data_IF_941361351152
#
_entry.id   IF_941361351152
#
_cell.length_a   1.000
_cell.length_b   1.000
_cell.length_c   1.000
_cell.angle_alpha   90.00
_cell.angle_beta   90.00
_cell.angle_gamma   90.00
#
_symmetry.space_group_name_H-M   'P 1'
#
loop_
_entity.id
_entity.type
_entity.pdbx_description
1 polymer ?
#
# COMPACT_ATOMS: atom_id res chain seq x y z
N UNK A 1 16.32 -11.87 -0.09
CA UNK A 1 15.49 -10.86 0.11
C UNK A 1 14.38 -10.27 0.87
N UNK A 2 14.17 -9.38 1.18
CA UNK A 2 13.92 -8.27 2.76
C UNK A 2 12.65 -7.23 1.95
N UNK A 3 11.35 -7.43 1.88
CA UNK A 3 10.62 -6.63 1.86
C UNK A 3 9.72 -5.88 3.13
N UNK A 4 10.44 -4.60 3.38
CA UNK A 4 9.61 -3.60 4.48
C UNK A 4 8.11 -3.22 4.15
N UNK A 5 7.22 -3.23 4.26
CA UNK A 5 5.78 -2.78 4.32
C UNK A 5 5.35 -1.52 5.44
N UNK A 6 5.26 -0.77 5.00
CA UNK A 6 4.71 0.74 5.92
C UNK A 6 3.01 0.60 5.67
N UNK A 7 2.08 0.41 6.73
CA UNK A 7 0.92 0.82 6.37
C UNK A 7 0.19 2.44 7.19
N UNK A 8 -0.49 2.83 6.41
CA UNK A 8 -1.36 4.15 6.53
C UNK A 8 0.20 4.87 7.46
N UNK A 9 0.59 6.19 6.74
CA UNK A 9 1.52 7.02 7.20
C UNK A 9 0.70 8.54 7.06
N UNK A 10 0.57 8.32 8.82
CA UNK A 10 -0.80 9.86 9.07
C UNK A 10 0.11 11.11 9.68
N UNK A 11 0.12 12.03 8.42
CA UNK A 11 0.10 13.66 9.16
C UNK A 11 2.17 13.50 8.91
N UNK A 12 2.20 14.29 9.26
CA UNK A 12 4.05 15.27 9.15
C UNK A 12 4.67 14.48 9.90
N UNK A 13 3.97 14.14 11.68
CA UNK A 13 4.79 13.54 12.55
C UNK A 13 5.12 12.23 11.92
N UNK A 14 4.73 11.32 11.31
CA UNK A 14 4.35 10.07 10.50
C UNK A 14 5.54 9.89 9.74
N UNK A 15 5.12 11.10 8.64
CA UNK A 15 6.47 11.31 7.71
C UNK A 15 7.98 11.29 8.43
N UNK A 16 8.06 12.64 9.31
CA UNK A 16 8.97 12.84 10.22
C UNK A 16 9.62 11.51 10.70
N UNK A 17 8.78 10.60 11.36
CA UNK A 17 9.74 9.39 12.14
C UNK A 17 10.01 8.14 11.60
N UNK A 18 9.69 8.21 9.90
CA UNK A 18 9.90 7.41 9.24
C UNK A 18 11.03 7.62 8.30
N UNK A 19 11.41 9.12 8.19
CA UNK A 19 12.73 9.71 7.58
C UNK A 19 13.68 9.24 8.47
N UNK A 20 13.53 9.44 9.83
CA UNK A 20 14.64 9.72 10.66
C UNK A 20 14.93 7.97 10.89
N UNK A 21 13.71 6.73 10.71
CA UNK A 21 14.04 5.57 11.26
C UNK A 21 14.24 4.46 10.03
N UNK A 22 13.39 4.91 9.08
CA UNK A 22 14.06 4.52 7.46
C UNK A 22 15.48 3.56 7.88
N UNK A 23 16.27 4.90 7.52
CA UNK A 23 17.79 4.06 7.07
C UNK A 23 18.43 2.95 8.12
N UNK A 24 17.79 3.19 9.27
CA UNK A 24 18.40 2.55 10.45
C UNK A 24 18.36 1.08 10.07
N UNK A 25 16.20 0.83 9.89
CA UNK A 25 15.51 -0.51 9.42
C UNK A 25 16.29 -1.24 8.50
N UNK A 26 16.17 -0.25 7.03
CA UNK A 26 16.84 -0.93 5.81
C UNK A 26 18.35 -1.26 6.56
N UNK A 27 19.01 -1.05 7.23
CA UNK A 27 20.51 -1.73 7.37
C UNK A 27 20.46 -2.51 8.67
N UNK A 28 19.37 -2.81 9.49
CA UNK A 28 19.14 -3.54 10.53
C UNK A 28 18.82 -5.06 9.66
N UNK A 29 17.69 -4.87 8.95
CA UNK A 29 17.23 -5.64 8.34
C UNK A 29 17.47 -6.56 7.26
N UNK A 30 18.78 -5.86 6.44
CA UNK A 30 19.01 -5.57 5.27
C UNK A 30 17.84 -5.86 4.21
N UNK A 31 16.97 -4.85 4.47
CA UNK A 31 15.48 -4.26 3.38
C UNK A 31 15.87 -4.13 2.44
N UNK A 32 15.62 -4.56 0.82
CA UNK A 32 16.28 -4.57 -0.55
C UNK A 32 14.81 -3.67 -1.28
N UNK A 33 13.50 -3.87 -0.57
CA UNK A 33 12.82 -2.82 -0.91
C UNK A 33 11.69 -2.55 0.34
N UNK A 34 11.20 -0.97 0.25
CA UNK A 34 10.31 -0.43 0.78
C UNK A 34 9.00 0.18 0.41
N UNK A 35 8.20 -0.44 1.02
CA UNK A 35 6.73 0.13 0.19
C UNK A 35 5.70 0.65 1.19
N UNK A 36 5.68 1.91 1.10
CA UNK A 36 4.28 2.61 2.00
C UNK A 36 3.27 2.90 1.36
N UNK A 37 2.19 2.60 2.36
CA UNK A 37 1.01 3.43 2.10
C UNK A 37 0.93 5.26 2.71
N UNK A 38 1.06 5.95 1.44
CA UNK A 38 1.01 7.15 2.06
C UNK A 38 0.13 8.08 2.19
N UNK A 39 -1.57 7.46 2.10
CA UNK A 39 -2.45 8.03 1.47
C UNK A 39 -2.97 8.83 2.44
N UNK A 40 -2.34 8.72 3.77
CA UNK A 40 -3.22 10.11 4.47
C UNK A 40 -1.47 11.11 5.15
N UNK A 41 -0.94 10.85 4.35
CA UNK A 41 0.61 11.52 4.48
C UNK A 41 0.43 13.02 4.84
N UNK A 42 -0.44 13.98 4.08
CA UNK A 42 -0.77 15.12 3.80
C UNK A 42 -1.77 15.41 4.91
N UNK A 43 -1.50 15.57 6.37
CA UNK A 43 -2.46 16.11 7.18
C UNK A 43 -3.53 15.11 7.97
N UNK A 44 -3.37 13.80 7.44
CA UNK A 44 -3.89 12.72 7.81
C UNK A 44 -5.37 12.94 6.32
N UNK A 45 -5.90 13.78 5.21
CA UNK A 45 -6.52 13.41 4.41
C UNK A 45 -5.63 13.96 2.91
N UNK A 46 -5.22 12.83 2.48
CA UNK A 46 -4.60 12.73 1.01
C UNK A 46 -3.49 12.39 1.20
N UNK A 47 -2.45 12.74 -0.25
CA UNK A 47 -1.39 12.91 -0.06
C UNK A 47 -0.93 14.12 -1.32
N UNK A 48 0.15 14.99 -1.35
CA UNK A 48 0.36 15.97 -2.24
C UNK A 48 1.50 15.54 -2.90
N UNK A 49 2.49 16.04 -3.85
CA UNK A 49 3.27 15.96 -4.27
C UNK A 49 4.42 16.28 -3.32
N UNK A 50 4.55 17.08 -2.41
CA UNK A 50 5.26 17.50 -1.60
C UNK A 50 5.62 16.36 -0.55
N UNK A 51 4.53 15.53 0.19
CA UNK A 51 4.39 14.38 1.40
C UNK A 51 5.05 13.42 0.42
N UNK A 52 4.67 12.96 -0.99
CA UNK A 52 5.12 11.83 -1.74
C UNK A 52 6.39 11.89 -1.78
N UNK A 53 7.17 13.24 -2.75
CA UNK A 53 8.56 13.47 -2.79
C UNK A 53 9.48 13.07 -0.94
N UNK A 54 8.82 14.04 -0.37
CA UNK A 54 9.21 13.24 0.93
C UNK A 54 9.61 11.77 1.38
N UNK A 55 8.44 11.01 1.11
CA UNK A 55 8.67 9.74 1.30
C UNK A 55 9.59 8.73 0.63
N UNK A 56 9.31 9.49 -0.75
CA UNK A 56 10.75 8.90 -1.38
C UNK A 56 12.18 9.13 -1.30
N UNK A 57 12.15 10.53 -1.00
CA UNK A 57 13.55 11.11 -0.50
C UNK A 57 13.99 9.63 0.84
N UNK A 58 13.11 9.66 1.68
CA UNK A 58 12.90 9.46 2.89
C UNK A 58 13.32 7.61 2.65
N UNK A 59 13.56 7.15 1.57
CA UNK A 59 14.18 6.03 0.76
C UNK A 59 12.83 5.03 0.90
N UNK A 60 11.53 5.14 0.27
CA UNK A 60 10.29 4.46 -0.01
C UNK A 60 10.97 4.18 -1.36
N UNK A 61 10.46 2.79 -2.13
CA UNK A 61 10.80 2.83 -3.36
C UNK A 61 9.36 2.65 -3.88
N UNK A 62 8.13 2.48 -3.29
CA UNK A 62 6.77 2.62 -3.82
C UNK A 62 6.12 2.88 -2.59
N UNK A 63 5.10 3.81 -3.18
CA UNK A 63 3.88 4.27 -2.52
C UNK A 63 2.69 3.93 -2.92
N UNK A 64 2.07 3.39 -2.02
CA UNK A 64 0.90 3.25 -2.33
C UNK A 64 -0.31 4.01 -1.66
N UNK A 65 -1.54 3.93 -2.08
CA UNK A 65 -2.93 5.40 -1.44
C UNK A 65 -3.53 4.06 -1.30
N UNK A 66 -4.93 4.99 -1.08
CA UNK A 66 -6.27 3.92 -1.23
C UNK A 66 -7.28 5.47 -1.44
N UNK A 67 -8.58 5.37 -0.56
CA UNK A 67 -10.18 5.92 -0.77
C UNK A 67 -9.47 7.40 -0.92
N UNK A 68 -7.88 8.21 -0.47
CA UNK A 68 -8.12 9.64 -0.72
C UNK A 68 -7.00 9.96 -1.54
N UNK A 69 -6.90 8.80 -2.76
CA UNK A 69 -5.40 8.87 -3.60
C UNK A 69 -6.11 10.49 -4.47
N UNK A 70 -7.28 10.91 -4.63
CA UNK A 70 -7.84 12.23 -5.44
C UNK A 70 -8.26 12.90 -4.72
N UNK A 71 -7.97 13.13 -3.21
CA UNK A 71 -8.20 14.43 -2.50
C UNK A 71 -7.74 15.44 -2.92
N UNK A 72 -6.57 15.40 -3.05
CA UNK A 72 -5.66 16.52 -3.56
C UNK A 72 -5.06 16.46 -5.09
N UNK A 73 -6.25 17.42 -5.53
CA UNK A 73 -5.78 17.65 -7.05
C UNK A 73 -4.52 17.59 -7.50
N UNK A 74 -3.72 18.51 -6.62
CA UNK A 74 -2.40 18.51 -7.83
C UNK A 74 -1.55 17.62 -7.66
N UNK A 75 -2.27 16.17 -7.14
CA UNK A 75 -1.71 15.23 -7.65
C UNK A 75 -2.14 14.31 -8.94
N UNK A 76 -2.83 14.81 -9.48
CA UNK A 76 -3.02 14.32 -11.35
C UNK A 76 -2.14 14.14 -11.88
N UNK A 77 -1.30 15.63 -11.70
CA UNK A 77 -0.27 15.85 -12.98
C UNK A 77 0.98 15.00 -12.34
N UNK A 78 0.62 14.84 -10.94
CA UNK A 78 2.09 13.69 -10.50
C UNK A 78 2.00 12.22 -10.92
N UNK A 79 0.49 11.65 -10.91
CA UNK A 79 -0.10 10.75 -11.20
C UNK A 79 0.48 10.44 -12.56
N UNK A 80 0.39 11.28 -13.20
CA UNK A 80 0.78 11.40 -14.64
C UNK A 80 2.74 10.62 -14.93
N UNK A 81 3.12 11.42 -13.77
CA UNK A 81 4.85 11.40 -14.43
C UNK A 81 5.31 10.39 -13.29
N UNK A 82 4.47 9.70 -12.63
CA UNK A 82 5.03 9.04 -11.36
C UNK A 82 4.84 7.23 -11.73
N UNK A 83 5.89 6.74 -11.75
CA UNK A 83 5.75 5.24 -11.91
C UNK A 83 5.95 4.77 -10.04
N UNK A 84 6.08 5.16 -9.36
CA UNK A 84 6.48 4.79 -8.20
C UNK A 84 5.06 5.13 -6.96
N UNK A 85 4.34 5.78 -7.29
CA UNK A 85 2.90 6.47 -6.45
C UNK A 85 1.96 5.60 -7.38
N UNK A 86 1.27 4.59 -6.85
CA UNK A 86 0.22 4.38 -7.30
C UNK A 86 -0.62 4.17 -6.74
N UNK A 87 -2.28 4.49 -7.71
CA UNK A 87 -3.91 4.61 -6.51
C UNK A 87 -4.27 3.09 -6.93
N UNK A 88 -5.52 3.03 -6.33
CA UNK A 88 -6.02 1.27 -6.39
C UNK A 88 -6.32 1.28 -7.89
N UNK A 89 -5.93 0.21 -8.18
CA UNK A 89 -6.36 -0.51 -9.84
C UNK A 89 -8.01 -0.60 -9.94
N UNK A 90 -8.45 -0.46 -9.19
CA UNK A 90 -9.74 -1.40 -9.39
C UNK A 90 -10.30 0.32 -9.66
N UNK A 91 -10.16 1.18 -9.61
CA UNK A 91 -10.97 2.75 -9.80
C UNK A 91 -10.74 2.60 -11.56
N UNK A 92 -11.90 3.44 -12.48
CA UNK A 92 -11.84 3.16 -13.89
C UNK A 92 -10.55 3.36 -14.64
N UNK A 93 -10.42 3.21 -15.88
CA UNK A 93 -9.23 2.81 -16.67
C UNK A 93 -8.36 4.39 -16.97
N UNK A 94 -9.99 5.18 -17.37
CA UNK A 94 -9.78 6.60 -17.77
C UNK A 94 -8.98 7.53 -16.60
N UNK A 95 -8.85 7.04 -14.95
CA UNK A 95 -8.56 7.86 -14.08
C UNK A 95 -6.84 7.83 -14.08
N UNK A 96 -6.64 8.81 -14.22
CA UNK A 96 -4.93 9.45 -14.23
C UNK A 96 -4.13 8.39 -12.97
N UNK A 97 -2.68 7.68 -13.57
CA UNK A 97 -1.94 6.89 -12.46
C UNK A 97 -1.99 5.61 -12.40
N UNK A 98 -1.17 4.87 -12.58
CA UNK A 98 -1.09 3.73 -12.14
C UNK A 98 -1.51 2.67 -11.13
N UNK A 99 -2.03 1.42 -11.34
CA UNK A 99 -2.93 0.41 -10.53
C UNK A 99 -1.79 -0.31 -9.78
N UNK A 100 -0.54 -0.29 -10.60
CA UNK A 100 0.44 -1.59 -10.01
C UNK A 100 1.59 -0.72 -10.76
N UNK A 101 2.85 -1.10 -10.28
CA UNK A 101 4.14 -0.70 -10.34
C UNK A 101 5.14 -2.00 -10.68
N UNK A 102 6.13 -2.48 -11.30
CA UNK A 102 7.04 -3.14 -11.19
C UNK A 102 8.58 -2.80 -11.20
N UNK A 103 9.27 -2.97 -10.09
CA UNK A 103 10.94 -2.68 -9.61
C UNK A 103 11.24 -4.26 -10.06
N UNK A 104 12.55 -3.26 -10.92
CA UNK A 104 13.39 -4.84 -11.57
C UNK A 104 14.58 -4.42 -10.69
N UNK A 105 15.10 -5.10 -9.69
CA UNK A 105 16.42 -5.24 -9.50
C UNK A 105 17.47 -6.32 -9.90
N UNK A 106 17.34 -6.24 -11.20
CA UNK A 106 17.94 -7.28 -11.97
C UNK A 106 18.30 -8.54 -11.75
N UNK A 107 17.72 -9.01 -10.83
CA UNK A 107 17.47 -10.47 -10.49
C UNK A 107 16.56 -11.22 -10.44
N UNK A 108 15.40 -10.28 -9.95
CA UNK A 108 14.26 -10.71 -9.61
C UNK A 108 13.28 -8.69 -9.57
N UNK A 109 12.30 -9.32 -9.98
CA UNK A 109 11.11 -8.47 -9.69
C UNK A 109 10.07 -8.13 -9.52
N UNK A 110 9.90 -7.28 -8.28
CA UNK A 110 8.45 -6.89 -7.49
C UNK A 110 7.54 -6.37 -7.94
N UNK A 111 6.80 -6.84 -8.03
CA UNK A 111 5.18 -6.17 -8.24
C UNK A 111 4.55 -5.65 -6.90
N UNK A 112 4.18 -4.50 -7.38
CA UNK A 112 3.23 -4.08 -5.98
C UNK A 112 2.27 -3.51 -6.62
N UNK A 113 0.94 -4.31 -6.25
CA UNK A 113 -0.47 -3.58 -6.74
C UNK A 113 -0.83 -3.19 -5.57
N UNK A 114 -1.86 -1.98 -5.55
CA UNK A 114 -2.58 -1.21 -4.81
C UNK A 114 -3.92 -1.63 -4.99
N UNK A 115 -5.08 -2.03 -4.58
CA UNK A 115 -6.75 -2.39 -4.59
C UNK A 115 -6.98 -1.79 -3.50
N UNK A 116 -8.62 -1.44 -3.80
CA UNK A 116 -9.75 -0.90 -2.80
C UNK A 116 -10.44 -1.93 -2.70
N UNK A 117 -11.20 -2.15 -1.31
CA UNK A 117 -12.17 -2.67 -0.96
C UNK A 117 -13.50 -1.95 -1.22
N UNK A 118 -14.34 -2.38 -1.42
CA UNK A 118 -15.71 -1.94 -2.46
C UNK A 118 -17.36 -2.02 -0.81
N UNK A 119 -16.77 -2.86 -0.21
CA UNK A 119 -17.60 -3.27 0.90
C UNK A 119 -17.29 -2.03 2.40
N UNK A 120 -18.51 -1.03 2.47
CA UNK A 120 -18.44 0.14 3.12
C UNK A 120 -18.02 1.09 2.76
N UNK A 121 -17.35 0.78 1.02
CA UNK A 121 -16.32 1.78 0.89
C UNK A 121 -17.22 2.19 -0.68
N UNK A 122 -16.24 3.17 -1.51
CA UNK A 122 -16.73 3.52 -2.70
C UNK A 122 -16.95 2.47 -3.47
N UNK A 123 -18.11 2.90 -4.16
CA UNK A 123 -18.67 1.74 -5.75
C UNK A 123 -17.25 1.40 -6.38
N UNK A 124 -16.36 0.79 -6.73
CA UNK A 124 -15.45 0.63 -7.57
C UNK A 124 -16.19 -0.72 -8.38
N UNK A 125 -14.92 -0.86 -9.19
CA UNK A 125 -14.68 -1.96 -9.83
C UNK A 125 -14.61 -3.41 -8.87
N UNK A 126 -15.30 -4.42 -8.89
CA UNK A 126 -15.01 -5.66 -7.76
C UNK A 126 -13.55 -6.09 -7.77
N UNK A 127 -12.25 -5.93 -6.53
CA UNK A 127 -11.00 -6.44 -6.34
C UNK A 127 -10.74 -7.25 -6.80
N UNK A 128 -11.29 -8.55 -6.94
CA UNK A 128 -11.22 -10.07 -7.16
C UNK A 128 -10.93 -9.99 -8.53
N UNK A 129 -11.93 -9.06 -9.23
CA UNK A 129 -11.88 -9.55 -10.81
C UNK A 129 -10.81 -8.14 -11.52
N UNK A 130 -10.48 -7.37 -10.85
CA UNK A 130 -9.44 -6.37 -11.15
C UNK A 130 -8.12 -7.20 -10.83
N UNK A 131 -7.53 -8.09 -10.01
CA UNK A 131 -6.08 -8.49 -9.33
C UNK A 131 -6.38 -9.61 -10.43
N UNK A 132 -7.38 -10.13 -10.95
CA UNK A 132 -7.20 -11.47 -11.86
C UNK A 132 -6.88 -11.07 -13.22
N UNK A 133 -7.14 -9.88 -13.54
CA UNK A 133 -6.91 -9.38 -14.96
C UNK A 133 -5.24 -8.60 -15.10
N UNK A 134 -4.79 -8.07 -13.56
CA UNK A 134 -3.49 -8.03 -13.55
C UNK A 134 -2.63 -8.85 -13.75
N UNK A 135 -2.82 -9.96 -12.67
CA UNK A 135 -2.20 -10.94 -12.86
C UNK A 135 -2.03 -11.91 -14.05
N UNK A 136 -2.97 -11.55 -14.88
CA UNK A 136 -2.78 -12.21 -16.09
C UNK A 136 -2.22 -11.89 -17.03
N UNK A 137 -1.65 -10.69 -16.59
CA UNK A 137 -0.25 -9.63 -17.79
C UNK A 137 0.59 -9.89 -16.78
N UNK A 138 0.81 -10.08 -15.47
CA UNK A 138 2.27 -9.82 -14.41
C UNK A 138 3.26 -10.95 -14.13
N UNK A 139 3.89 -10.85 -15.06
CA UNK A 139 5.02 -12.32 -14.83
C UNK A 139 5.79 -12.59 -13.31
N UNK A 140 5.90 -10.92 -12.93
CA UNK A 140 6.56 -11.09 -11.39
C UNK A 140 6.31 -11.94 -10.72
N UNK A 141 7.53 -12.92 -10.13
CA UNK A 141 7.72 -14.00 -8.90
C UNK A 141 7.08 -13.51 -7.58
N UNK A 142 7.25 -12.15 -7.49
CA UNK A 142 7.25 -11.43 -5.65
C UNK A 142 5.93 -10.78 -6.33
N UNK A 143 5.35 -10.58 -5.80
CA UNK A 143 3.98 -9.99 -5.71
C UNK A 143 3.44 -9.31 -4.54
N UNK A 144 3.29 -8.30 -4.22
CA UNK A 144 2.89 -7.74 -2.92
C UNK A 144 1.63 -6.64 -2.97
N UNK A 145 0.52 -7.11 -1.87
CA UNK A 145 -1.00 -6.04 -2.44
C UNK A 145 -0.94 -5.52 -1.70
N UNK A 146 -1.12 -4.28 -1.42
CA UNK A 146 -2.19 -3.60 -0.77
C UNK A 146 -2.95 -3.08 -0.50
N UNK A 147 -3.97 -4.25 0.18
CA UNK A 147 -5.03 -4.06 0.02
C UNK A 147 -5.92 -2.91 0.80
N UNK A 148 -6.45 -1.35 0.49
CA UNK A 148 -7.24 -0.47 1.19
C UNK A 148 -8.58 -1.10 1.46
N UNK A 149 -9.09 -1.60 2.45
CA UNK A 149 -10.42 -1.75 2.88
C UNK A 149 -11.17 -1.57 4.21
N UNK A 150 -12.20 -0.97 4.41
CA UNK A 150 -12.99 -1.04 5.85
C UNK A 150 -13.20 -2.11 6.40
N UNK A 151 -13.70 -3.51 5.73
CA UNK A 151 -14.50 -4.48 5.84
C UNK A 151 -13.18 -5.67 6.09
N UNK A 152 -12.79 -6.16 7.32
CA UNK A 152 -12.02 -7.28 7.54
C UNK A 152 -12.73 -8.86 6.79
N UNK A 153 -13.93 -9.11 6.69
CA UNK A 153 -14.08 -10.16 5.90
C UNK A 153 -13.94 -9.88 4.56
N UNK A 154 -13.84 -8.64 4.18
CA UNK A 154 -13.26 -8.68 2.38
C UNK A 154 -11.88 -8.50 2.41
N UNK A 155 -10.98 -8.35 3.16
CA UNK A 155 -9.79 -8.65 3.23
C UNK A 155 -9.46 -9.51 3.45
N UNK A 156 -10.28 -10.68 4.67
CA UNK A 156 -9.85 -12.01 4.56
C UNK A 156 -9.70 -12.58 3.48
N UNK A 157 -11.11 -12.36 2.98
CA UNK A 157 -11.75 -13.31 1.66
C UNK A 157 -11.07 -13.07 0.29
N UNK A 158 -10.19 -11.92 0.28
CA UNK A 158 -9.15 -11.68 -0.93
C UNK A 158 -7.78 -12.50 -0.42
N UNK A 159 -7.76 -12.42 0.68
CA UNK A 159 -6.11 -13.27 1.13
C UNK A 159 -6.40 -14.58 0.34
N UNK A 160 -7.37 -15.16 1.15
CA UNK A 160 -7.66 -16.51 0.94
C UNK A 160 -8.02 -16.67 -0.89
N UNK A 161 -8.63 -15.47 -1.21
CA UNK A 161 -8.72 -15.91 -2.66
C UNK A 161 -6.88 -15.85 -3.68
N UNK A 162 -6.20 -15.18 -2.89
CA UNK A 162 -4.99 -14.74 -3.84
C UNK A 162 -3.53 -15.66 -3.44
N UNK A 163 -4.15 -16.98 -2.50
CA UNK A 163 -3.36 -17.95 -1.70
C UNK A 163 -2.39 -18.37 -2.60
N UNK A 164 -1.53 -18.62 -2.55
CA UNK A 164 -0.36 -18.84 -3.38
C UNK A 164 -0.38 -18.60 -5.49
N UNK A 165 -1.40 -17.64 -5.29
CA UNK A 165 -0.93 -16.98 -6.66
C UNK A 165 -0.21 -15.41 -5.65
N UNK A 166 -0.58 -14.56 -5.26
CA UNK A 166 0.94 -13.65 -4.47
C UNK A 166 1.38 -14.32 -3.77
N UNK A 167 2.85 -13.31 -3.33
CA UNK A 167 3.78 -13.22 -2.25
C UNK A 167 3.46 -12.96 -0.37
N UNK A 168 2.49 -11.91 -1.17
CA UNK A 168 1.66 -11.58 0.43
C UNK A 168 0.57 -10.68 0.12
N UNK A 169 -0.65 -10.39 0.83
CA UNK A 169 -1.65 -9.72 0.77
C UNK A 169 -2.02 -8.45 2.19
N UNK A 170 -1.43 -7.61 2.32
CA UNK A 170 -1.50 -6.39 3.34
C UNK A 170 -2.32 -5.89 3.70
N UNK A 171 -3.23 -5.75 4.75
CA UNK A 171 -4.30 -4.70 4.72
C UNK A 171 -3.72 -3.59 5.17
N UNK A 172 -5.15 -2.07 4.87
CA UNK A 172 -4.78 -0.77 5.23
C UNK A 172 -6.30 -0.31 5.32
N UNK A 173 -5.99 0.68 5.72
CA UNK A 173 -7.16 1.55 5.95
C UNK A 173 -7.92 1.52 7.28
N UNK A 174 -8.26 0.65 8.44
CA UNK A 174 -8.69 1.17 9.67
C UNK A 174 -8.24 2.23 10.34
N UNK A 175 -7.06 2.58 10.18
CA UNK A 175 -6.23 2.93 11.47
C UNK A 175 -6.20 1.79 12.49
N UNK A 176 -6.49 0.71 12.90
CA UNK A 176 -6.39 -0.41 13.75
C UNK A 176 -5.62 -1.72 13.31
N UNK A 177 -4.32 -1.28 14.07
CA UNK A 177 -3.33 -2.41 13.81
C UNK A 177 -3.64 -3.64 14.68
N UNK A 178 -3.54 -5.20 13.57
CA UNK A 178 -3.78 -5.97 13.89
C UNK A 178 -2.22 -6.68 13.88
N UNK A 179 -2.95 -7.92 14.65
CA UNK A 179 -1.40 -8.84 15.22
C UNK A 179 -2.31 -10.36 15.00
N UNK A 180 -2.45 -10.52 13.98
CA UNK A 180 -3.60 -11.73 12.84
C UNK A 180 -2.63 -11.88 11.55
N UNK A 181 -1.01 -11.88 11.86
CA UNK A 181 -0.19 -11.71 10.56
C UNK A 181 0.01 -13.94 10.54
N UNK A 182 -0.33 -14.11 9.24
CA UNK A 182 -0.01 -15.69 9.01
C UNK A 182 0.40 -16.10 7.55
N UNK A 183 0.60 -17.24 7.49
CA UNK A 183 1.13 -17.53 5.91
C UNK A 183 -0.27 -18.79 5.46
N UNK A 184 -1.10 -17.48 4.55
CA UNK A 184 -2.03 -18.67 4.54
C UNK A 184 -1.42 -19.70 2.95
N UNK A 185 -2.10 -20.90 3.35
CA UNK A 185 -1.57 -22.40 2.67
C UNK A 185 -0.09 -22.54 2.51
N UNK A 186 0.58 -21.64 3.10
CA UNK A 186 2.00 -22.17 3.59
C UNK A 186 2.70 -21.65 2.04
N UNK A 187 1.64 -20.12 1.40
CA UNK A 187 2.45 -19.80 0.23
C UNK A 187 2.60 -18.40 0.63
N UNK A 188 1.45 -17.81 1.06
CA UNK A 188 0.96 -16.00 0.92
C UNK A 188 0.71 -16.05 2.48
N UNK A 189 1.91 -14.57 2.36
CA UNK A 189 1.52 -13.83 3.60
C UNK A 189 0.75 -13.32 3.85
N UNK A 190 0.37 -12.60 4.78
CA UNK A 190 -1.50 -12.02 5.49
C UNK A 190 -1.24 -11.08 6.85
N UNK A 191 -1.91 -10.21 6.58
CA UNK A 191 -2.25 -9.30 7.36
C UNK A 191 -3.65 -8.50 7.55
N UNK A 192 -4.16 -8.58 8.39
CA UNK A 192 -5.31 -7.73 8.21
C UNK A 192 -5.30 -6.08 8.09
N UNK A 193 -4.54 -6.05 8.89
CA UNK A 193 -4.21 -4.42 8.99
C UNK A 193 -2.65 -3.54 9.46
N UNK A 194 -2.39 -2.57 9.03
CA UNK A 194 -0.54 -2.26 9.01
C UNK A 194 -1.18 -0.85 9.43
N UNK A 195 -0.46 0.33 10.45
CA UNK A 195 -0.67 1.08 10.49
C UNK A 195 0.89 2.03 11.05
N UNK A 196 1.26 3.22 10.53
CA UNK A 196 2.05 4.06 10.72
C UNK A 196 1.73 5.49 11.37
N UNK A 197 1.63 4.61 13.12
CA UNK A 197 0.90 6.18 13.66
C UNK A 197 1.83 6.62 15.03
N UNK A 198 2.18 8.25 15.14
CA UNK A 198 2.84 8.31 16.08
C UNK A 198 2.22 9.59 16.87
N UNK A 199 0.50 9.53 17.06
CA UNK A 199 0.25 10.36 17.69
C UNK A 199 -1.01 9.46 18.43
N UNK A 200 -1.01 9.94 19.91
CA UNK A 200 -1.91 9.16 20.21
C UNK A 200 -3.61 9.73 19.36
N UNK A 201 -4.48 8.22 19.77
CA UNK A 201 -5.63 8.38 18.98
C UNK A 201 -6.32 9.27 19.66
N UNK A 202 -7.50 9.59 19.08
CA UNK A 202 -8.63 10.59 19.55
C UNK A 202 -9.21 9.82 20.46
N UNK A 203 -9.13 8.44 20.52
CA UNK A 203 -10.08 7.57 21.46
C UNK A 203 -9.05 7.08 22.46
N UNK A 204 -8.06 7.26 22.04
CA UNK A 204 -6.76 7.31 23.48
C UNK A 204 -6.80 8.39 24.56
N UNK A 205 -7.70 9.85 24.56
CA UNK A 205 -7.64 10.62 25.47
C UNK A 205 -9.02 10.07 25.70
N UNK A 206 -9.10 9.04 26.16
CA UNK A 206 -10.27 8.84 27.81
C UNK A 206 -9.40 9.47 29.10
#
# INVERSE_FOLDING_TARGET
MNILFIGDVVGQKSCANLREKLPLLKKEYNIDTVIVNGENSADGNGITPVTAKYLLESGADVITTGNHCFRRKEMDAFYETSDFVIRPANFPDDVVGKGYTILDHGRYSVCVINLMGVVFMQNLENPFHCIDRILSEVKSKVIIVDFHAEATSEKRALGHYLTGRVSAVLGTHTHVQTADEEILGGHTGYITDCLLYTSPSPRDRG
#
